data_IF_891604243802
#
_entry.id   IF_891604243802
#
_cell.length_a   1.000
_cell.length_b   1.000
_cell.length_c   1.000
_cell.angle_alpha   90.00
_cell.angle_beta   90.00
_cell.angle_gamma   90.00
#
_symmetry.space_group_name_H-M   'P 1'
#
loop_
_entity.id
_entity.type
_entity.pdbx_description
1 polymer ?
#
# COMPACT_ATOMS: atom_id res chain seq x y z
N UNK A 1 25.80 6.96 8.12
CA UNK A 1 27.24 8.27 8.01
C UNK A 1 26.75 9.14 8.23
N UNK A 2 27.62 10.35 9.50
CA UNK A 2 27.16 11.19 10.64
C UNK A 2 27.34 12.25 9.75
N UNK A 3 26.41 13.23 9.73
CA UNK A 3 26.28 14.53 9.11
C UNK A 3 27.26 15.50 9.67
N UNK A 4 27.89 15.99 8.98
CA UNK A 4 29.13 16.66 9.14
C UNK A 4 28.71 18.31 8.71
N UNK A 5 27.81 18.68 7.88
CA UNK A 5 27.44 20.19 7.25
C UNK A 5 26.18 20.56 8.18
N UNK A 6 26.55 22.54 8.62
CA UNK A 6 25.38 22.55 9.66
C UNK A 6 24.23 23.61 8.62
N UNK A 7 23.20 23.69 7.92
CA UNK A 7 22.87 24.99 7.56
C UNK A 7 22.34 25.48 8.26
N UNK A 8 22.25 26.72 8.41
CA UNK A 8 21.05 27.62 8.95
C UNK A 8 19.95 28.25 8.17
N UNK A 9 18.43 27.70 8.39
CA UNK A 9 17.21 28.67 7.62
C UNK A 9 16.84 29.73 8.56
N UNK A 10 16.79 30.92 7.91
CA UNK A 10 15.99 31.95 8.45
C UNK A 10 14.54 31.28 8.03
N UNK A 11 13.48 31.52 9.06
CA UNK A 11 11.83 31.21 8.71
C UNK A 11 11.38 31.79 9.34
N UNK A 12 10.04 32.94 8.83
CA UNK A 12 8.96 33.14 9.99
C UNK A 12 8.33 32.67 11.25
N UNK A 13 7.48 33.33 11.57
CA UNK A 13 7.03 32.36 12.42
C UNK A 13 5.84 31.46 12.53
N UNK A 14 5.13 31.94 10.76
CA UNK A 14 3.82 30.72 10.36
C UNK A 14 4.82 29.93 9.61
N UNK A 15 6.33 29.82 8.89
CA UNK A 15 6.66 28.78 8.59
C UNK A 15 7.47 27.55 9.84
N UNK A 16 7.91 28.42 10.75
CA UNK A 16 8.58 27.79 12.14
C UNK A 16 6.95 26.92 12.48
N UNK A 17 6.04 27.39 12.67
CA UNK A 17 5.19 26.95 13.33
C UNK A 17 4.94 25.36 12.42
N UNK A 18 4.60 25.66 11.17
CA UNK A 18 4.31 24.42 10.03
C UNK A 18 5.41 24.20 10.11
N UNK A 19 6.60 23.85 10.37
CA UNK A 19 7.67 22.81 10.41
C UNK A 19 7.61 21.95 11.74
N UNK A 20 7.08 22.50 13.07
CA UNK A 20 7.16 22.38 13.95
C UNK A 20 6.17 21.30 14.27
N UNK A 21 4.79 22.05 13.89
CA UNK A 21 3.33 20.93 13.84
C UNK A 21 3.78 20.11 12.58
N UNK A 22 4.83 19.40 11.79
CA UNK A 22 4.98 18.56 10.71
C UNK A 22 6.31 17.70 11.04
N UNK A 23 7.11 18.13 12.42
CA UNK A 23 7.89 17.52 13.18
C UNK A 23 6.97 16.84 14.22
N UNK A 24 6.03 17.13 14.93
CA UNK A 24 4.44 16.05 15.73
C UNK A 24 4.55 15.45 15.42
N UNK A 25 3.71 15.79 14.11
CA UNK A 25 2.96 14.16 12.94
C UNK A 25 3.33 13.99 12.86
N UNK A 26 4.63 13.95 12.66
CA UNK A 26 5.55 12.66 11.66
C UNK A 26 6.58 11.58 12.72
N UNK A 27 6.64 12.56 13.58
CA UNK A 27 7.85 11.69 14.83
C UNK A 27 9.12 11.88 14.41
N UNK A 28 9.13 12.48 13.15
CA UNK A 28 10.96 12.76 12.72
C UNK A 28 11.44 14.25 13.53
N UNK A 29 12.50 14.47 13.76
CA UNK A 29 13.09 15.55 14.10
C UNK A 29 12.66 16.68 12.70
N UNK A 30 13.08 18.14 13.20
CA UNK A 30 13.27 19.08 12.09
C UNK A 30 14.19 19.09 11.17
N UNK A 31 15.46 18.54 11.73
CA UNK A 31 16.86 17.90 10.58
C UNK A 31 16.19 16.92 9.46
N UNK A 32 16.03 15.42 10.08
CA UNK A 32 14.93 14.77 9.41
C UNK A 32 14.27 15.18 8.28
N UNK A 33 13.43 15.85 8.83
CA UNK A 33 12.03 16.28 7.68
C UNK A 33 12.91 17.16 6.30
N UNK A 34 13.71 17.95 7.08
CA UNK A 34 14.06 18.88 5.91
C UNK A 34 15.32 17.72 4.82
N UNK A 35 15.69 17.01 5.67
CA UNK A 35 16.68 16.19 4.53
C UNK A 35 15.99 15.07 3.88
N UNK A 36 15.27 14.83 4.66
CA UNK A 36 13.68 14.06 3.63
C UNK A 36 13.23 14.88 2.07
N UNK A 37 12.97 16.04 2.37
CA UNK A 37 12.55 17.14 1.37
C UNK A 37 13.93 17.07 0.36
N UNK A 38 15.10 17.41 0.59
CA UNK A 38 16.22 17.36 0.01
C UNK A 38 16.48 16.35 -1.06
N UNK A 39 16.11 15.14 -0.29
CA UNK A 39 16.39 13.81 -0.91
C UNK A 39 15.11 13.73 -2.60
N UNK A 40 14.21 14.19 -2.16
CA UNK A 40 13.57 14.29 -3.91
C UNK A 40 13.94 15.07 -5.13
N UNK A 41 13.59 13.76 -5.96
CA UNK A 41 14.58 13.87 -6.94
C UNK A 41 14.13 15.09 -7.71
N UNK A 42 15.01 16.77 -8.15
CA UNK A 42 14.78 17.71 -9.35
C UNK A 42 13.96 17.41 -10.12
N UNK A 43 12.86 17.60 -10.73
CA UNK A 43 11.68 17.33 -11.84
C UNK A 43 10.27 16.90 -11.70
N UNK A 44 10.55 16.24 -10.38
CA UNK A 44 9.27 16.13 -9.19
C UNK A 44 7.80 17.59 -9.23
N UNK A 45 8.71 18.58 -9.94
CA UNK A 45 7.62 20.04 -9.69
C UNK A 45 7.08 19.65 -11.13
N UNK A 46 7.34 19.10 -11.76
CA UNK A 46 6.33 18.78 -13.26
C UNK A 46 5.36 17.58 -13.10
N UNK A 47 5.36 16.85 -12.46
CA UNK A 47 3.94 15.90 -11.93
C UNK A 47 3.76 16.49 -10.79
N UNK A 48 2.20 16.60 -10.70
CA UNK A 48 1.40 17.36 -9.94
C UNK A 48 1.58 16.74 -8.31
N UNK A 49 1.72 15.24 -8.13
CA UNK A 49 2.36 14.89 -6.50
C UNK A 49 3.16 14.49 -6.67
N UNK A 50 4.17 14.92 -5.38
CA UNK A 50 5.67 14.05 -4.65
C UNK A 50 4.48 13.06 -3.12
N UNK A 51 5.08 12.03 -3.37
CA UNK A 51 4.59 10.86 -2.68
C UNK A 51 5.75 10.61 -1.95
N UNK A 52 6.37 10.66 -0.70
CA UNK A 52 7.21 10.40 0.30
C UNK A 52 7.04 9.23 0.66
N UNK A 53 6.71 7.79 -0.08
CA UNK A 53 5.89 6.31 0.82
C UNK A 53 7.52 5.93 0.89
N UNK A 54 7.51 5.46 2.35
CA UNK A 54 8.30 4.43 3.00
C UNK A 54 9.16 3.24 1.73
N UNK A 55 10.00 3.43 1.29
CA UNK A 55 10.13 1.77 0.51
C UNK A 55 9.92 0.34 0.96
N UNK A 56 9.69 0.33 2.21
CA UNK A 56 9.79 -0.35 3.20
C UNK A 56 7.93 -0.78 3.17
N UNK A 57 7.38 0.28 3.32
CA UNK A 57 6.04 0.40 3.20
C UNK A 57 5.32 -0.38 2.06
N UNK A 58 5.90 0.67 1.04
CA UNK A 58 5.87 0.24 -0.33
C UNK A 58 5.97 -1.50 -0.74
N UNK A 59 7.33 -2.00 -0.48
CA UNK A 59 7.75 -3.33 -0.66
C UNK A 59 6.76 -3.96 0.02
N UNK A 60 6.69 -3.67 1.00
CA UNK A 60 5.06 -4.83 2.37
C UNK A 60 3.94 -4.93 1.12
N UNK A 61 3.66 -3.77 1.04
CA UNK A 61 2.18 -3.79 -0.23
C UNK A 61 2.24 -4.09 -1.06
N UNK A 62 3.42 -4.13 -2.29
CA UNK A 62 3.67 -4.99 -3.07
C UNK A 62 3.91 -6.90 -3.31
N UNK A 63 4.77 -6.92 -1.73
CA UNK A 63 4.42 -8.50 -1.62
C UNK A 63 2.98 -8.67 -1.27
N UNK A 64 2.66 -8.26 -0.55
CA UNK A 64 0.88 -8.67 -0.46
C UNK A 64 0.30 -8.16 -1.78
N UNK A 65 0.24 -7.73 -3.04
CA UNK A 65 -0.94 -7.74 -3.80
C UNK A 65 -0.57 -8.86 -4.61
N UNK A 66 1.25 -9.17 -4.89
CA UNK A 66 1.40 -10.76 -5.33
C UNK A 66 1.01 -11.79 -4.58
N UNK A 67 0.72 -11.63 -3.28
CA UNK A 67 0.08 -13.09 -2.82
C UNK A 67 -1.15 -12.84 -2.87
N UNK A 68 -2.08 -12.00 -3.01
CA UNK A 68 -3.66 -11.63 -3.18
C UNK A 68 -3.51 -12.58 -4.82
N UNK A 69 -2.86 -12.10 -5.84
CA UNK A 69 -3.12 -12.07 -7.21
C UNK A 69 -2.84 -13.83 -7.17
N UNK A 70 -1.93 -14.67 -6.17
CA UNK A 70 -2.28 -15.92 -6.14
C UNK A 70 -3.22 -16.42 -5.72
N UNK A 71 -3.72 -16.17 -4.26
CA UNK A 71 -5.25 -16.79 -4.23
C UNK A 71 -6.69 -16.32 -5.04
N UNK A 72 -6.74 -15.35 -5.53
CA UNK A 72 -7.47 -15.10 -6.44
C UNK A 72 -7.21 -15.68 -7.87
N UNK A 73 -6.14 -16.13 -8.53
CA UNK A 73 -5.92 -17.36 -9.91
C UNK A 73 -6.43 -18.87 -9.05
N UNK A 74 -6.03 -19.30 -7.74
CA UNK A 74 -6.64 -20.50 -7.03
C UNK A 74 -7.99 -20.41 -7.26
N UNK A 75 -8.91 -19.36 -6.57
CA UNK A 75 -10.16 -19.85 -6.33
C UNK A 75 -10.65 -19.73 -8.33
N UNK A 76 -10.32 -18.92 -9.35
CA UNK A 76 -10.53 -19.25 -10.40
C UNK A 76 -10.10 -20.31 -10.99
N UNK A 77 -9.33 -20.96 -10.94
CA UNK A 77 -8.88 -22.82 -11.28
C UNK A 77 -9.68 -23.32 -10.54
N UNK A 78 -10.08 -23.02 -9.45
CA UNK A 78 -11.36 -23.82 -8.50
C UNK A 78 -12.22 -23.99 -9.57
N UNK A 79 -12.68 -22.54 -9.51
CA UNK A 79 -14.28 -22.71 -10.49
C UNK A 79 -14.11 -22.78 -12.04
N UNK A 80 -12.70 -22.52 -12.77
CA UNK A 80 -12.49 -23.36 -14.29
C UNK A 80 -12.65 -24.63 -13.95
N UNK A 81 -12.39 -25.32 -13.43
CA UNK A 81 -12.01 -26.54 -13.25
C UNK A 81 -13.86 -27.32 -12.82
N UNK A 82 -14.34 -26.84 -11.81
CA UNK A 82 -15.77 -27.01 -11.98
C UNK A 82 -16.69 -26.73 -13.54
N UNK A 83 -16.56 -25.88 -13.93
CA UNK A 83 -16.95 -25.56 -15.14
C UNK A 83 -16.75 -26.38 -16.13
N UNK A 84 -15.10 -26.96 -16.15
CA UNK A 84 -14.79 -27.87 -17.03
C UNK A 84 -15.55 -29.01 -17.41
N UNK A 85 -15.37 -29.64 -15.63
CA UNK A 85 -16.46 -31.13 -14.98
C UNK A 85 -17.78 -31.51 -15.84
N UNK A 86 -18.35 -30.02 -15.60
CA UNK A 86 -19.69 -30.19 -15.77
C UNK A 86 -19.69 -29.81 -17.48
N UNK A 87 -19.23 -28.89 -17.83
CA UNK A 87 -19.12 -29.02 -19.54
C UNK A 87 -18.88 -30.58 -19.91
N UNK A 88 -17.81 -31.45 -19.37
CA UNK A 88 -17.48 -32.68 -19.98
C UNK A 88 -19.00 -33.50 -19.66
N UNK A 89 -20.00 -33.11 -18.92
CA UNK A 89 -21.15 -34.32 -18.82
C UNK A 89 -20.40 -35.20 -17.38
N UNK A 90 -19.46 -34.80 -16.60
CA UNK A 90 -18.87 -35.54 -15.14
C UNK A 90 -18.95 -34.38 -14.58
N UNK A 91 -20.01 -34.19 -14.05
CA UNK A 91 -19.94 -32.75 -13.09
C UNK A 91 -19.78 -33.67 -11.51
N UNK A 92 -19.06 -33.09 -10.75
CA UNK A 92 -18.36 -33.56 -9.73
C UNK A 92 -19.72 -34.01 -8.47
N UNK A 93 -19.26 -34.84 -8.15
CA UNK A 93 -20.27 -35.78 -6.82
C UNK A 93 -20.66 -34.64 -6.07
N UNK A 94 -21.99 -34.17 -4.75
CA UNK A 94 -21.74 -33.34 -3.73
C UNK A 94 -20.52 -32.83 -3.19
N UNK A 95 -20.24 -33.65 -2.47
CA UNK A 95 -19.40 -34.18 -1.63
C UNK A 95 -17.55 -33.25 -1.70
N UNK A 96 -17.44 -33.29 -2.99
CA UNK A 96 -16.27 -33.11 -4.06
C UNK A 96 -16.28 -31.52 -4.31
N UNK A 97 -17.77 -31.35 -5.08
CA UNK A 97 -18.44 -29.91 -5.07
C UNK A 97 -17.96 -28.99 -3.83
N UNK A 98 -19.08 -29.03 -3.29
CA UNK A 98 -18.25 -28.68 -2.01
C UNK A 98 -17.23 -28.63 -1.37
N UNK A 99 -16.52 -29.41 -1.25
CA UNK A 99 -14.79 -28.83 -0.95
C UNK A 99 -14.00 -28.17 -1.86
N UNK A 100 -14.84 -27.98 -3.52
CA UNK A 100 -14.32 -27.56 -4.40
C UNK A 100 -14.44 -26.12 -4.46
N UNK A 101 -15.92 -25.51 -4.38
CA UNK A 101 -16.09 -24.35 -3.73
C UNK A 101 -15.76 -23.74 -2.28
N UNK A 102 -15.47 -24.70 -1.45
CA UNK A 102 -15.02 -24.13 0.24
C UNK A 102 -13.73 -23.67 0.05
N UNK A 103 -13.26 -24.36 -1.17
CA UNK A 103 -11.24 -23.78 -1.51
C UNK A 103 -11.78 -22.46 -2.38
N UNK A 104 -11.83 -22.32 -3.06
CA UNK A 104 -12.50 -20.94 -4.03
C UNK A 104 -12.73 -19.78 -3.05
N UNK A 105 -14.15 -19.96 -2.33
CA UNK A 105 -14.64 -19.17 -1.00
C UNK A 105 -13.50 -19.24 -0.07
N UNK A 106 -12.28 -19.89 0.59
CA UNK A 106 -11.64 -19.16 0.97
C UNK A 106 -10.46 -18.41 0.64
N UNK A 107 -9.97 -18.71 -0.88
CA UNK A 107 -9.28 -18.36 -1.55
C UNK A 107 -9.97 -16.10 -1.71
N UNK A 108 -11.00 -16.58 -1.56
CA UNK A 108 -11.65 -15.55 -2.21
C UNK A 108 -11.56 -14.50 -0.77
N UNK A 109 -12.14 -14.68 0.35
CA UNK A 109 -11.53 -14.38 1.56
C UNK A 109 -10.18 -13.79 1.93
N UNK A 110 -9.33 -14.45 1.95
CA UNK A 110 -8.15 -14.08 1.90
C UNK A 110 -7.93 -12.75 0.90
N UNK A 111 -8.10 -13.00 0.16
CA UNK A 111 -7.86 -11.56 -1.28
C UNK A 111 -9.08 -10.35 -0.39
N UNK A 112 -10.19 -10.67 -0.39
CA UNK A 112 -10.41 -9.46 0.68
C UNK A 112 -10.15 -9.15 1.52
N UNK A 113 -9.81 -10.44 3.01
CA UNK A 113 -9.07 -9.56 3.91
C UNK A 113 -7.56 -8.77 3.39
N UNK A 114 -6.67 -9.33 2.75
CA UNK A 114 -6.12 -8.79 2.00
C UNK A 114 -6.48 -7.07 1.55
N UNK A 115 -7.27 -7.07 0.71
CA UNK A 115 -7.93 -5.75 0.12
C UNK A 115 -8.44 -4.90 1.23
N UNK A 116 -8.43 -5.27 2.35
CA UNK A 116 -8.72 -4.10 3.00
C UNK A 116 -8.10 -3.85 4.48
N UNK A 117 -6.81 -4.80 4.45
CA UNK A 117 -5.48 -4.28 5.06
C UNK A 117 -4.74 -3.18 4.24
N UNK A 118 -4.89 -3.37 2.85
CA UNK A 118 -4.53 -2.43 1.60
C UNK A 118 -5.31 -1.12 1.91
N UNK A 119 -6.32 -1.09 1.79
CA UNK A 119 -7.44 0.02 1.96
C UNK A 119 -7.27 0.35 3.40
N UNK A 120 -7.03 0.02 4.46
CA UNK A 120 -6.56 0.92 5.60
C UNK A 120 -4.96 1.48 5.12
N UNK A 121 -4.13 0.83 4.91
CA UNK A 121 -3.08 1.38 5.19
C UNK A 121 -2.61 2.59 4.10
N UNK A 122 -3.46 1.98 2.94
CA UNK A 122 -3.58 3.41 2.06
C UNK A 122 -4.28 4.87 2.66
N UNK A 123 -5.18 4.50 3.07
CA UNK A 123 -6.30 5.59 3.98
C UNK A 123 -4.94 6.12 4.91
N UNK A 124 -4.00 5.33 5.79
CA UNK A 124 -2.73 6.29 6.36
C UNK A 124 -2.07 6.47 5.93
N UNK A 125 -1.57 6.09 4.85
CA UNK A 125 -0.83 6.92 4.11
C UNK A 125 -1.31 8.15 3.26
N UNK A 126 -2.86 8.22 3.19
CA UNK A 126 -3.27 9.38 2.63
C UNK A 126 -3.32 10.04 3.70
N UNK A 127 -3.51 10.18 5.05
CA UNK A 127 -3.73 10.63 6.44
C UNK A 127 -2.37 11.27 6.78
N UNK A 128 -1.43 10.44 6.70
CA UNK A 128 -0.13 10.44 7.32
C UNK A 128 0.52 11.70 6.06
N UNK A 129 -0.01 13.11 6.35
CA UNK A 129 1.25 14.47 5.80
C UNK A 129 0.61 14.20 4.34
N UNK A 130 -0.77 14.36 3.48
CA UNK A 130 -1.05 14.69 2.23
C UNK A 130 -1.32 16.19 2.14
N UNK A 131 -0.22 16.86 1.98
CA UNK A 131 -0.56 18.21 1.42
C UNK A 131 -1.62 17.94 0.15
N UNK A 132 -2.74 17.80 1.10
CA UNK A 132 -4.04 18.39 -0.36
C UNK A 132 -4.28 19.66 -0.98
N UNK A 133 -4.60 19.84 -1.76
CA UNK A 133 -5.12 21.35 -1.61
C UNK A 133 -6.91 21.12 -3.02
N UNK A 134 -7.83 21.56 -2.42
CA UNK A 134 -8.49 21.71 -3.26
C UNK A 134 -8.56 22.25 -4.89
#
# INVERSE_FOLDING_TARGET
>A
MPYRNMVSLRLDDRDLDALEAASERSGLSRSELLRSLLRVPPGADRQRTVYAVDGRTLGRMATELVRWGRHYNQAVHALNTIALLVRRGSPPKPPELEAMLGRALSALEEVEAGRRVLEAALTEVADSIAVRRD
#
